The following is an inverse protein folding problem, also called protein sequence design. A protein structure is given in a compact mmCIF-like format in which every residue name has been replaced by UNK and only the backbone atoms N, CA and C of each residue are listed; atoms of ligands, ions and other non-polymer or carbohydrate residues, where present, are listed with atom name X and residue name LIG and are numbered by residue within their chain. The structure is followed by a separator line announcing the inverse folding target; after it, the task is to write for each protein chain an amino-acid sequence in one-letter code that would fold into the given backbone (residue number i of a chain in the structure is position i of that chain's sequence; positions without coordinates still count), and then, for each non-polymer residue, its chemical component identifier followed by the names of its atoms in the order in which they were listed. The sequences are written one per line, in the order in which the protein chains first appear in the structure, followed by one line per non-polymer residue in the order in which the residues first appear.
data_IF_109764157331
#
_entry.id   IF_109764157331
#
_cell.length_a   1.000
_cell.length_b   1.000
_cell.length_c   1.000
_cell.angle_alpha   90.00
_cell.angle_beta   90.00
_cell.angle_gamma   90.00
#
_symmetry.space_group_name_H-M   'P 1'
#
loop_
_entity.id
_entity.type
_entity.pdbx_description
1 polymer ?
#
# COMPACT_ATOMS: atom_id res chain seq x y z
N UNK A 1 -31.60 20.15 11.24
CA UNK A 1 -30.41 19.82 12.71
C UNK A 1 -30.53 21.45 12.97
N UNK A 2 -30.36 21.36 14.14
CA UNK A 2 -29.84 22.51 14.80
C UNK A 2 -28.26 22.57 15.29
N UNK A 3 -27.56 23.69 15.04
CA UNK A 3 -25.87 24.48 15.31
C UNK A 3 -25.88 22.93 16.52
N UNK A 4 -26.40 23.49 17.68
CA UNK A 4 -26.13 22.52 19.34
C UNK A 4 -26.45 20.74 19.20
N UNK A 5 -27.65 20.56 18.40
CA UNK A 5 -27.72 19.33 17.94
C UNK A 5 -26.69 18.56 17.19
N UNK A 6 -26.15 19.47 16.02
CA UNK A 6 -24.92 18.93 15.14
C UNK A 6 -23.44 18.58 16.24
N UNK A 7 -23.53 20.01 17.11
CA UNK A 7 -22.51 20.02 17.59
C UNK A 7 -22.01 18.62 18.66
N UNK A 8 -22.92 18.65 19.48
CA UNK A 8 -23.25 17.33 20.48
C UNK A 8 -22.88 15.95 19.50
N UNK A 9 -23.74 15.92 18.41
CA UNK A 9 -23.46 14.73 17.55
C UNK A 9 -21.71 14.41 17.41
N UNK A 10 -21.43 15.48 17.02
CA UNK A 10 -19.93 15.31 16.19
C UNK A 10 -19.17 14.91 17.45
N UNK A 11 -19.21 15.31 18.65
CA UNK A 11 -18.00 15.69 19.81
C UNK A 11 -18.85 13.69 20.32
N UNK A 12 -19.73 13.37 20.39
CA UNK A 12 -20.16 12.14 20.96
C UNK A 12 -20.79 11.09 20.12
N UNK A 13 -20.11 11.27 18.80
CA UNK A 13 -20.43 9.64 18.16
C UNK A 13 -19.37 9.17 18.28
N UNK A 14 -19.67 7.65 18.95
CA UNK A 14 -18.50 6.41 18.80
C UNK A 14 -18.71 5.72 17.78
N UNK A 15 -18.16 4.57 17.28
CA UNK A 15 -18.31 3.89 16.41
C UNK A 15 -17.73 2.00 16.62
N UNK A 16 -17.21 2.21 17.81
CA UNK A 16 -16.65 1.50 18.71
C UNK A 16 -17.23 0.94 20.25
N UNK A 17 -17.56 -0.10 20.38
CA UNK A 17 -17.81 -0.35 21.75
C UNK A 17 -16.55 0.23 23.07
N UNK A 18 -16.48 0.66 23.48
CA UNK A 18 -15.41 1.42 24.45
C UNK A 18 -15.09 -0.02 25.38
N UNK A 19 -15.73 -0.90 25.73
CA UNK A 19 -15.38 -1.73 26.05
C UNK A 19 -14.82 -3.17 25.78
N UNK A 20 -15.02 -3.18 24.42
CA UNK A 20 -14.68 -4.64 23.71
C UNK A 20 -12.64 -3.56 23.61
N UNK A 21 -11.61 -4.54 23.56
CA UNK A 21 -10.63 -4.63 23.63
C UNK A 21 -10.19 -5.27 22.27
N UNK A 22 -9.62 -4.84 21.32
CA UNK A 22 -9.44 -5.23 20.11
C UNK A 22 -7.85 -5.50 20.50
N UNK A 23 -7.23 -6.49 20.82
CA UNK A 23 -5.72 -7.06 20.94
C UNK A 23 -5.29 -6.94 19.44
N UNK A 24 -4.07 -6.26 19.25
CA UNK A 24 -3.21 -5.70 18.09
C UNK A 24 -3.35 -4.27 16.81
N UNK A 25 -4.39 -4.22 17.16
CA UNK A 25 -4.55 -3.06 16.28
C UNK A 25 -4.20 -1.88 17.28
N UNK A 26 -3.63 -0.75 16.31
CA UNK A 26 -3.07 0.43 17.78
C UNK A 26 -4.02 1.41 17.44
N UNK A 27 -4.91 2.55 18.64
CA UNK A 27 -5.44 3.29 18.25
C UNK A 27 -4.62 4.57 17.15
N UNK A 28 -5.80 5.48 16.17
CA UNK A 28 -6.80 5.14 16.06
C UNK A 28 -7.75 4.00 15.32
N UNK A 29 -6.98 3.01 14.63
CA UNK A 29 -7.43 1.91 13.94
C UNK A 29 -8.50 1.34 14.16
N UNK A 30 -8.36 0.95 15.68
CA UNK A 30 -9.02 -0.07 16.51
C UNK A 30 -10.29 0.01 16.54
N UNK A 31 -10.56 1.73 17.01
CA UNK A 31 -12.11 2.32 17.19
C UNK A 31 -13.10 2.27 15.99
N UNK A 32 -12.34 1.97 14.52
CA UNK A 32 -13.26 1.89 13.10
C UNK A 32 -12.88 0.86 12.47
N UNK A 33 -12.40 -0.29 12.82
CA UNK A 33 -11.75 -1.12 12.10
C UNK A 33 -12.88 -1.95 11.95
N UNK A 34 -14.02 -2.22 13.23
CA UNK A 34 -15.14 -2.98 12.93
C UNK A 34 -15.92 -2.28 11.36
N UNK A 35 -16.16 -1.39 11.46
CA UNK A 35 -16.70 -0.26 10.60
C UNK A 35 -16.02 -0.57 9.07
N UNK A 36 -14.94 -0.44 9.16
CA UNK A 36 -13.82 -0.16 8.04
C UNK A 36 -13.60 -1.62 7.22
N UNK A 37 -13.74 -2.84 8.30
CA UNK A 37 -14.05 -4.25 7.71
C UNK A 37 -15.71 -4.17 7.16
N UNK A 38 -16.80 -3.94 7.39
CA UNK A 38 -17.76 -3.88 6.70
C UNK A 38 -17.79 -2.94 5.65
N UNK A 39 -17.14 -1.78 5.21
CA UNK A 39 -17.38 -1.24 4.28
C UNK A 39 -16.10 -1.54 3.12
N UNK A 40 -15.48 -2.36 3.77
CA UNK A 40 -14.36 -2.82 2.41
C UNK A 40 -14.90 -4.21 2.01
N UNK A 41 -15.82 -5.04 2.56
CA UNK A 41 -17.16 -6.18 2.33
C UNK A 41 -18.00 -5.32 1.75
N UNK A 42 -18.41 -4.41 1.87
CA UNK A 42 -19.60 -3.37 0.78
C UNK A 42 -18.38 -3.23 -0.92
N UNK A 43 -17.55 -2.34 -0.27
CA UNK A 43 -17.21 -2.25 -1.90
C UNK A 43 -16.55 -3.03 -2.77
N UNK A 44 -16.42 -4.29 -2.20
CA UNK A 44 -15.64 -5.55 -3.13
C UNK A 44 -16.89 -6.45 -3.50
N UNK A 45 -18.63 -6.34 -3.03
CA UNK A 45 -19.91 -6.20 -3.57
C UNK A 45 -20.41 -5.84 -4.21
N UNK A 46 -20.26 -4.20 -4.34
CA UNK A 46 -20.76 -3.03 -5.12
C UNK A 46 -20.36 -3.05 -6.67
N UNK A 47 -19.50 -3.99 -6.53
CA UNK A 47 -18.45 -3.42 -8.43
C UNK A 47 -18.10 -5.16 -8.70
N UNK A 48 -18.10 -5.36 -9.90
CA UNK A 48 -17.38 -6.19 -10.47
C UNK A 48 -15.94 -5.65 -11.11
N UNK A 49 -15.02 -6.76 -9.88
CA UNK A 49 -13.32 -6.22 -9.96
C UNK A 49 -12.77 -6.54 -11.78
N UNK A 50 -12.32 -5.27 -12.36
CA UNK A 50 -11.80 -5.94 -13.48
C UNK A 50 -10.35 -6.40 -13.36
N UNK A 51 -9.37 -6.85 -14.19
CA UNK A 51 -8.66 -7.46 -14.20
C UNK A 51 -7.29 -6.23 -14.12
N UNK A 52 -7.66 -5.46 -13.86
CA UNK A 52 -6.40 -4.43 -13.75
C UNK A 52 -6.52 -3.72 -12.40
N UNK A 53 -5.84 -3.81 -11.64
CA UNK A 53 -5.29 -2.88 -10.31
C UNK A 53 -4.68 -2.17 -10.14
N UNK A 54 -4.79 -1.32 -9.63
CA UNK A 54 -3.81 -0.37 -8.54
C UNK A 54 -3.14 -0.16 -7.52
N UNK A 55 -2.40 -0.26 -6.62
CA UNK A 55 -1.74 -0.46 -5.62
C UNK A 55 -0.95 0.65 -4.95
N UNK A 56 -1.21 1.71 -4.24
CA UNK A 56 -0.74 2.73 -3.71
C UNK A 56 -0.74 3.32 -2.30
N UNK A 57 -0.26 4.46 -1.87
CA UNK A 57 -0.38 4.88 -0.76
C UNK A 57 -1.33 6.05 -1.00
N UNK A 58 -2.24 6.01 0.23
CA UNK A 58 -2.69 7.29 0.57
C UNK A 58 -2.50 8.09 1.91
N UNK A 59 -2.91 9.25 2.14
CA UNK A 59 -2.64 9.79 3.53
C UNK A 59 -4.35 10.26 3.62
N UNK A 60 -4.80 9.91 4.73
CA UNK A 60 -5.87 10.95 5.25
C UNK A 60 -5.51 11.98 6.34
N UNK A 61 -5.68 13.37 5.62
CA UNK A 61 -4.96 14.42 6.80
C UNK A 61 -5.70 14.47 8.25
N UNK A 62 -4.75 14.40 9.04
CA UNK A 62 -4.86 14.21 10.65
C UNK A 62 -3.86 15.08 11.50
N UNK A 63 -4.24 16.02 12.03
CA UNK A 63 -3.47 16.89 13.20
C UNK A 63 -3.37 16.57 14.52
N UNK A 64 -4.51 15.55 15.18
CA UNK A 64 -4.44 15.68 16.23
C UNK A 64 -3.73 14.07 16.65
N UNK A 65 -3.35 14.73 18.04
CA UNK A 65 -2.65 13.41 18.63
C UNK A 65 -2.65 12.18 18.79
N UNK A 66 -1.71 11.06 17.86
CA UNK A 66 -1.37 10.12 17.65
C UNK A 66 -0.27 9.65 16.97
N UNK A 67 0.15 8.54 17.60
CA UNK A 67 1.36 8.17 17.38
C UNK A 67 1.37 7.27 15.91
N UNK A 68 0.15 7.34 14.82
CA UNK A 68 0.71 6.67 14.00
C UNK A 68 -0.07 7.41 12.94
N UNK A 69 0.57 8.87 12.89
CA UNK A 69 0.70 9.58 12.08
C UNK A 69 2.18 9.74 11.19
N UNK A 70 2.07 9.77 10.18
CA UNK A 70 3.40 10.12 9.42
C UNK A 70 3.30 11.55 8.67
N UNK A 71 4.47 12.18 8.66
CA UNK A 71 4.77 13.33 8.26
C UNK A 71 5.82 12.82 6.30
N UNK A 72 4.94 13.01 5.34
CA UNK A 72 5.59 13.11 4.10
C UNK A 72 5.39 14.50 3.14
N UNK A 73 6.96 14.75 2.93
CA UNK A 73 6.97 16.06 2.80
C UNK A 73 6.32 16.67 1.39
N UNK A 74 6.50 15.40 0.67
CA UNK A 74 5.99 15.65 -0.81
C UNK A 74 4.90 15.62 -1.18
N UNK A 75 3.68 15.15 -0.41
CA UNK A 75 2.68 15.36 -0.62
C UNK A 75 1.61 16.68 0.07
N UNK A 76 0.79 17.16 -1.06
CA UNK A 76 -0.71 18.00 -0.64
C UNK A 76 -0.65 18.14 0.86
N UNK A 77 -0.78 17.40 1.44
CA UNK A 77 -1.10 16.93 2.78
C UNK A 77 -0.15 16.59 3.88
N UNK A 78 1.01 17.11 4.21
CA UNK A 78 1.94 16.20 4.41
C UNK A 78 1.98 15.71 5.94
N UNK A 79 0.97 16.12 6.82
CA UNK A 79 0.76 14.92 7.95
C UNK A 79 -0.28 14.60 7.95
N UNK A 80 -0.34 13.11 8.27
CA UNK A 80 -1.62 12.26 8.56
C UNK A 80 -1.67 11.16 8.41
N UNK A 81 -2.81 9.96 8.80
CA UNK A 81 -2.68 8.68 8.65
C UNK A 81 -2.33 8.51 7.34
N UNK A 82 -1.10 7.47 7.13
CA UNK A 82 -1.26 6.40 6.14
C UNK A 82 -1.92 5.62 5.82
N UNK A 83 -2.12 5.47 4.39
CA UNK A 83 -2.86 3.99 4.46
C UNK A 83 -2.49 3.52 3.55
N UNK A 84 -2.56 2.25 3.31
CA UNK A 84 -2.23 1.43 1.41
C UNK A 84 -3.66 1.43 0.91
N UNK A 85 -3.93 1.55 -0.44
CA UNK A 85 -5.00 1.42 -1.00
C UNK A 85 -4.99 0.29 -2.47
N UNK A 86 -5.99 -0.44 -2.68
CA UNK A 86 -6.41 -1.46 -3.65
C UNK A 86 -7.27 -0.70 -4.25
N UNK A 87 -7.15 -0.39 -5.75
CA UNK A 87 -8.34 0.52 -6.13
C UNK A 87 -8.14 -0.16 -7.52
N UNK A 88 -9.65 -0.04 -8.25
CA UNK A 88 -9.75 -0.01 -9.88
C UNK A 88 -10.35 1.06 -10.36
N UNK A 89 -10.13 1.44 -12.03
CA UNK A 89 -11.07 2.52 -12.56
C UNK A 89 -10.98 3.73 -11.30
N UNK A 90 -10.64 3.93 -10.27
CA UNK A 90 -10.42 4.95 -9.54
C UNK A 90 -11.39 4.74 -8.18
N UNK A 91 -12.02 3.55 -8.43
CA UNK A 91 -12.67 2.48 -7.07
C UNK A 91 -11.86 2.39 -6.34
N UNK A 92 -11.90 2.58 -4.50
CA UNK A 92 -11.30 1.80 -3.99
C UNK A 92 -11.96 0.48 -3.26
N UNK A 93 -11.38 -0.63 -3.67
CA UNK A 93 -11.81 -1.80 -2.95
C UNK A 93 -11.46 -2.51 -2.10
N UNK A 94 -10.39 -1.62 -1.54
CA UNK A 94 -10.13 -2.53 -0.32
C UNK A 94 -8.59 -1.71 0.06
N UNK A 95 -8.61 -1.24 1.76
CA UNK A 95 -7.27 -0.96 2.49
C UNK A 95 -6.62 -1.49 3.68
N UNK A 96 -5.60 -0.97 3.76
CA UNK A 96 -4.66 -2.05 5.11
C UNK A 96 -4.21 -0.41 5.94
N UNK A 97 -4.29 -0.16 7.32
CA UNK A 97 -3.65 0.67 7.96
C UNK A 97 -1.98 0.46 7.87
N UNK A 98 -1.52 1.87 8.01
CA UNK A 98 0.00 1.55 8.14
C UNK A 98 0.49 2.14 9.62
N UNK A 99 1.13 1.71 10.35
CA UNK A 99 1.92 1.62 11.75
C UNK A 99 3.18 2.45 11.66
N UNK A 100 3.61 3.20 12.10
CA UNK A 100 4.55 3.56 11.86
C UNK A 100 6.04 3.37 12.50
N UNK A 101 6.90 3.22 12.97
CA UNK A 101 7.85 2.65 13.88
C UNK A 101 7.81 1.71 14.54
N UNK A 102 7.62 0.24 13.93
CA UNK A 102 7.77 -0.91 14.73
C UNK A 102 8.21 -2.04 13.67
N UNK A 103 8.68 -2.87 13.99
CA UNK A 103 8.94 -4.33 13.48
C UNK A 103 7.57 -4.99 12.66
N UNK A 104 6.61 -4.03 12.40
CA UNK A 104 5.43 -4.32 12.28
C UNK A 104 4.97 -3.01 10.59
N UNK A 105 5.08 -3.91 9.45
CA UNK A 105 4.92 -2.45 8.25
C UNK A 105 2.78 -2.31 8.49
N UNK A 106 3.02 -3.22 7.39
CA UNK A 106 1.03 -3.09 7.31
C UNK A 106 0.77 -3.71 8.71
N UNK A 107 -0.22 -2.96 9.41
CA UNK A 107 -0.76 -3.11 11.07
C UNK A 107 -1.26 -5.03 10.68
N UNK A 108 -0.72 -5.40 11.64
CA UNK A 108 -1.41 -7.22 11.77
C UNK A 108 -0.32 -7.60 11.54
N UNK A 109 0.50 -7.51 10.68
CA UNK A 109 2.02 -8.31 9.91
C UNK A 109 3.29 -8.57 10.61
N UNK A 110 3.76 -9.42 11.83
CA UNK A 110 4.71 -9.32 12.32
C UNK A 110 5.94 -9.69 11.59
N UNK A 111 7.10 -8.46 11.34
CA UNK A 111 8.48 -8.72 10.77
C UNK A 111 8.49 -10.51 10.92
N UNK A 112 9.64 -11.02 10.04
CA UNK A 112 10.29 -12.17 10.49
C UNK A 112 11.67 -12.04 10.05
N UNK A 113 12.63 -12.41 10.76
CA UNK A 113 14.28 -11.84 10.06
C UNK A 113 14.25 -12.44 8.52
N UNK A 114 14.74 -11.12 8.11
CA UNK A 114 15.13 -11.23 6.81
C UNK A 114 15.94 -12.40 6.83
N UNK A 115 15.60 -13.48 5.76
CA UNK A 115 16.45 -14.26 5.07
C UNK A 115 17.03 -14.06 3.63
N UNK A 116 18.27 -13.29 3.96
CA UNK A 116 19.45 -13.05 2.06
C UNK A 116 18.84 -13.84 1.40
N UNK A 117 18.84 -15.39 1.61
CA UNK A 117 19.14 -16.63 0.75
C UNK A 117 18.10 -17.16 0.15
N UNK A 118 16.61 -16.47 0.87
CA UNK A 118 15.20 -16.79 0.29
C UNK A 118 15.22 -15.62 -1.10
N UNK A 119 14.89 -16.02 -1.96
CA UNK A 119 14.67 -15.33 -3.15
C UNK A 119 13.09 -14.92 -3.67
N UNK A 120 12.51 -15.34 -2.22
CA UNK A 120 10.77 -14.86 -1.53
C UNK A 120 10.58 -14.20 -0.89
N UNK A 121 11.77 -13.67 -0.23
CA UNK A 121 11.59 -13.29 1.24
C UNK A 121 11.38 -11.84 0.30
N UNK A 122 10.34 -11.15 0.99
CA UNK A 122 9.95 -9.85 0.77
C UNK A 122 9.69 -9.16 2.35
N UNK A 123 10.19 -7.53 2.05
CA UNK A 123 10.16 -6.85 2.60
C UNK A 123 8.67 -6.38 3.03
N UNK A 124 8.37 -6.16 4.54
CA UNK A 124 7.20 -5.83 5.21
C UNK A 124 6.10 -4.93 4.22
N UNK A 125 6.97 -3.61 3.92
CA UNK A 125 6.25 -2.78 2.79
C UNK A 125 5.74 -3.49 1.57
N UNK A 126 6.65 -4.27 0.97
CA UNK A 126 6.29 -4.61 -0.40
C UNK A 126 4.85 -5.87 -0.11
N UNK A 127 5.09 -6.55 0.84
CA UNK A 127 4.12 -7.85 1.04
C UNK A 127 2.69 -6.70 1.43
N UNK A 128 2.47 -5.78 2.03
CA UNK A 128 1.41 -5.51 2.04
C UNK A 128 1.08 -5.77 0.47
N UNK A 129 1.26 -5.75 -0.87
CA UNK A 129 0.79 -5.76 -1.84
C UNK A 129 0.17 -6.90 -2.13
N UNK A 130 0.83 -8.06 -1.91
CA UNK A 130 0.60 -9.87 -1.64
C UNK A 130 -1.07 -9.90 -0.88
N UNK A 131 -0.85 -8.86 0.59
CA UNK A 131 -1.90 -8.87 1.22
C UNK A 131 -2.91 -8.40 0.64
N UNK A 132 -3.13 -6.97 -0.25
CA UNK A 132 -3.86 -6.42 -0.95
C UNK A 132 -4.57 -7.36 -2.00
N UNK A 133 -3.89 -8.22 -2.83
CA UNK A 133 -4.18 -8.91 -3.85
C UNK A 133 -4.81 -10.01 -3.74
N UNK A 134 -4.10 -10.75 -2.12
CA UNK A 134 -4.85 -11.54 -1.89
C UNK A 134 -6.34 -11.59 -1.19
N UNK A 135 -6.77 -10.32 -1.14
CA UNK A 135 -7.94 -10.05 -0.73
C UNK A 135 -9.42 -10.14 -1.93
N UNK A 136 -8.65 -10.04 -3.22
CA UNK A 136 -9.50 -9.91 -4.17
C UNK A 136 -10.12 -11.30 -4.60
N UNK A 137 -11.32 -11.42 -5.13
CA UNK A 137 -11.81 -12.91 -5.87
C UNK A 137 -10.74 -13.57 -6.34
N UNK A 138 -10.87 -14.59 -6.61
CA UNK A 138 -10.48 -15.46 -7.64
C UNK A 138 -10.58 -15.06 -8.97
N UNK A 139 -9.51 -14.83 -9.23
CA UNK A 139 -9.60 -14.40 -11.21
C UNK A 139 -7.82 -13.95 -11.07
N UNK A 140 -7.23 -13.94 -12.63
CA UNK A 140 -6.10 -13.31 -13.03
C UNK A 140 -6.07 -11.51 -13.19
N UNK A 141 -5.10 -11.14 -12.21
CA UNK A 141 -4.79 -9.80 -12.12
C UNK A 141 -4.01 -9.45 -12.51
N UNK A 142 -3.31 -8.16 -12.97
CA UNK A 142 -2.40 -7.35 -13.52
C UNK A 142 -2.43 -6.25 -12.52
N UNK A 143 -1.24 -6.19 -11.82
CA UNK A 143 -1.04 -5.31 -10.82
C UNK A 143 -0.57 -4.01 -10.73
N UNK A 144 -0.57 -2.71 -10.80
CA UNK A 144 -0.10 -1.42 -11.03
C UNK A 144 0.61 -1.29 -9.81
N UNK A 145 2.41 -0.74 -10.17
CA UNK A 145 2.91 -0.46 -8.57
C UNK A 145 3.78 0.62 -8.94
N UNK A 146 3.65 1.64 -7.94
CA UNK A 146 4.57 2.40 -7.65
C UNK A 146 6.37 2.04 -7.48
N UNK A 147 6.99 2.63 -7.42
CA UNK A 147 8.68 2.32 -7.32
C UNK A 147 8.79 1.98 -5.99
N UNK A 148 7.91 2.67 -5.19
CA UNK A 148 8.21 1.94 -3.49
C UNK A 148 7.62 0.59 -3.38
N UNK A 149 7.35 -0.19 -4.14
CA UNK A 149 6.93 -1.50 -3.79
C UNK A 149 7.34 -2.13 -4.67
N UNK A 150 8.26 -1.48 -6.06
CA UNK A 150 9.04 -2.63 -7.07
C UNK A 150 9.67 -3.40 -6.75
N UNK A 151 10.03 -4.68 -6.92
CA UNK A 151 11.08 -5.38 -7.06
C UNK A 151 11.33 -6.52 -7.15
N UNK A 152 11.93 -7.22 -7.90
CA UNK A 152 12.23 -8.70 -8.43
C UNK A 152 11.70 -9.80 -7.14
N UNK A 153 12.22 -9.57 -6.36
CA UNK A 153 11.62 -10.86 -4.79
C UNK A 153 9.25 -10.50 -5.32
N UNK A 154 9.19 -9.31 -5.08
CA UNK A 154 7.94 -8.87 -5.30
C UNK A 154 7.02 -9.59 -6.53
N UNK A 155 8.01 -9.41 -7.54
CA UNK A 155 7.56 -10.00 -9.21
C UNK A 155 7.41 -11.20 -8.75
N UNK A 156 8.99 -12.07 -8.12
CA UNK A 156 8.61 -13.44 -7.88
C UNK A 156 7.43 -13.89 -7.49
N UNK A 157 7.32 -13.27 -6.36
CA UNK A 157 5.87 -14.12 -5.44
C UNK A 157 4.67 -13.38 -6.13
N UNK A 158 4.33 -12.18 -6.93
CA UNK A 158 2.73 -12.02 -8.08
C UNK A 158 3.04 -12.95 -8.60
N UNK A 159 4.32 -13.65 -9.35
CA UNK A 159 4.47 -14.90 -10.77
C UNK A 159 3.74 -15.73 -10.07
N UNK A 160 4.45 -16.08 -8.70
CA UNK A 160 3.37 -17.51 -8.17
C UNK A 160 1.82 -17.51 -7.94
N UNK A 161 1.24 -16.31 -7.65
CA UNK A 161 0.05 -15.88 -6.94
C UNK A 161 -0.74 -15.83 -8.37
N UNK A 162 0.17 -16.44 -9.98
CA UNK A 162 -1.43 -16.11 -11.18
C UNK A 162 -1.00 -14.45 -11.21
N UNK A 163 -0.39 -13.58 -11.04
CA UNK A 163 -0.55 -12.47 -11.14
C UNK A 163 0.15 -11.42 -11.76
N UNK A 164 0.36 -11.20 -12.90
CA UNK A 164 0.85 -9.87 -13.81
C UNK A 164 1.12 -8.49 -12.96
N UNK A 165 2.04 -8.10 -13.25
CA UNK A 165 2.93 -6.52 -12.38
C UNK A 165 3.54 -5.69 -13.70
N UNK A 166 3.09 -4.73 -13.07
CA UNK A 166 3.85 -3.71 -13.72
C UNK A 166 4.25 -2.27 -12.76
N UNK A 167 5.00 -2.12 -12.99
CA UNK A 167 6.28 -0.79 -11.89
C UNK A 167 7.35 -0.25 -12.08
N UNK A 168 7.10 1.10 -11.98
CA UNK A 168 8.63 1.56 -12.10
C UNK A 168 9.45 1.34 -10.88
N UNK A 169 10.96 1.05 -11.31
CA UNK A 169 11.69 0.72 -10.62
C UNK A 169 12.60 1.70 -10.70
N UNK A 170 12.95 1.81 -8.95
CA UNK A 170 14.64 2.58 -8.28
C UNK A 170 15.73 1.99 -9.13
N UNK A 171 16.86 2.26 -8.93
CA UNK A 171 17.94 1.62 -10.01
C UNK A 171 18.64 0.73 -8.62
N UNK A 172 18.11 0.71 -7.32
CA UNK A 172 18.70 0.39 -6.67
C UNK A 172 17.75 -0.79 -5.85
N UNK A 173 16.43 -1.03 -6.94
CA UNK A 173 16.21 -1.92 -6.53
C UNK A 173 15.96 -3.73 -6.69
N UNK A 174 17.62 -3.41 -7.38
CA UNK A 174 18.34 -5.15 -7.18
C UNK A 174 18.38 -5.83 -8.98
N UNK A 175 17.73 -4.65 -9.21
CA UNK A 175 17.56 -5.03 -11.07
C UNK A 175 18.55 -5.46 -11.63
N UNK A 176 19.10 -5.76 -12.72
CA UNK A 176 20.15 -6.83 -13.71
C UNK A 176 20.85 -5.50 -13.66
N UNK A 177 22.29 -5.42 -13.39
CA UNK A 177 23.28 -4.89 -13.59
C UNK A 177 23.60 -3.81 -14.50
N UNK A 178 23.48 -4.91 -15.73
CA UNK A 178 23.79 -4.08 -17.01
C UNK A 178 22.44 -2.35 -16.68
N UNK A 179 21.90 -3.02 -16.78
CA UNK A 179 20.12 -1.77 -16.54
C UNK A 179 20.66 -0.68 -16.00
N UNK A 180 21.19 -0.85 -14.50
CA UNK A 180 21.58 -0.23 -13.74
C UNK A 180 22.66 0.76 -14.16
N UNK A 181 24.08 0.02 -14.99
CA UNK A 181 24.95 0.89 -15.79
C UNK A 181 24.69 1.85 -16.49
N UNK A 182 23.71 0.96 -17.68
CA UNK A 182 22.84 2.01 -18.70
C UNK A 182 22.21 3.06 -18.24
N UNK A 183 21.33 2.88 -16.87
CA UNK A 183 20.42 4.09 -16.57
C UNK A 183 21.34 5.19 -16.09
N UNK A 184 22.81 4.62 -15.07
CA UNK A 184 23.68 5.77 -14.23
C UNK A 184 24.44 6.86 -15.21
N UNK A 185 24.73 5.63 -17.01
CA UNK A 185 25.54 6.24 -17.79
C UNK A 185 24.50 7.53 -18.67
N UNK A 186 22.94 6.77 -19.15
CA UNK A 186 22.05 7.94 -19.78
C UNK A 186 22.07 9.44 -18.65
N UNK A 187 21.97 9.23 -17.29
CA UNK A 187 21.81 10.02 -15.93
C UNK A 187 23.05 11.10 -16.27
N UNK A 188 24.23 10.38 -16.80
CA UNK A 188 25.31 11.48 -16.72
C UNK A 188 25.38 12.05 -17.93
N UNK A 189 24.67 11.59 -19.32
CA UNK A 189 24.96 12.00 -20.22
C UNK A 189 25.46 12.01 -21.20
N UNK A 190 25.95 10.17 -21.02
CA UNK A 190 26.42 9.58 -21.83
C UNK A 190 25.99 8.89 -23.15
N UNK A 191 24.78 9.25 -23.33
CA UNK A 191 24.25 8.91 -24.56
C UNK A 191 24.03 7.61 -25.15
N UNK A 192 23.97 6.43 -24.23
CA UNK A 192 25.19 5.42 -24.82
C UNK A 192 24.43 4.88 -25.83
N UNK A 193 22.84 4.59 -25.84
CA UNK A 193 22.45 4.04 -27.42
C UNK A 193 21.25 5.42 -27.68
N UNK A 194 21.03 5.45 -29.61
CA UNK A 194 19.98 6.75 -29.98
C UNK A 194 18.77 6.20 -29.36
N UNK A 195 17.88 6.53 -30.03
CA UNK A 195 16.49 7.20 -29.66
C UNK A 195 16.20 5.50 -30.94
N UNK A 196 15.57 4.80 -30.43
CA UNK A 196 15.00 3.72 -31.31
C UNK A 196 16.19 2.67 -31.73
N UNK A 197 17.00 2.90 -31.10
CA UNK A 197 17.82 1.10 -31.03
C UNK A 197 17.50 0.26 -30.04
N UNK A 198 17.33 -1.20 -30.78
CA UNK A 198 17.33 -2.27 -30.44
C UNK A 198 18.24 -3.13 -29.92
N UNK A 199 18.57 -3.52 -29.21
CA UNK A 199 20.00 -4.48 -28.77
C UNK A 199 18.97 -6.08 -28.73
N UNK A 200 19.47 -7.07 -29.56
CA UNK A 200 18.76 -8.32 -29.85
C UNK A 200 19.75 -9.07 -28.80
#
# INVERSE_FOLDING_TARGET
MTYNRFCDIKRRIRIDDPDTIEYGIPRPYSQVNEWADSLKAASLAAVEVGSHVAIDEAICGFQGHSKQKVTIKSKPTPTGLKIWILATQGYILHWIWHTPHSALGPVGRRCRKKDKDDPYDINPTKAVVVSLVKTLPTQTYHAFLDNLFSSPQLFRQLRLLGVGATGTARINAGLFEQLVNAKDNDRKGQKLWPWGWLQS
#
